data_IF_149673743606
#
_entry.id   IF_149673743606
#
_cell.length_a   1.000
_cell.length_b   1.000
_cell.length_c   1.000
_cell.angle_alpha   90.00
_cell.angle_beta   90.00
_cell.angle_gamma   90.00
#
_symmetry.space_group_name_H-M   'P 1'
#
loop_
_entity.id
_entity.type
_entity.pdbx_description
1 polymer ?
#
# COMPACT_ATOMS: atom_id res chain seq x y z
N UNK A 1 -25.41 -10.74 2.74
CA UNK A 1 -24.63 -10.93 2.40
C UNK A 1 -24.14 -11.47 0.71
N UNK A 2 -23.71 -10.92 0.01
CA UNK A 2 -23.95 -11.20 -1.22
C UNK A 2 -22.42 -12.00 -1.42
N UNK A 3 -21.40 -12.11 -0.87
CA UNK A 3 -20.22 -12.17 -0.49
C UNK A 3 -20.09 -13.62 -1.05
N UNK A 4 -20.82 -14.71 -0.92
CA UNK A 4 -20.70 -16.01 -1.69
C UNK A 4 -20.90 -16.39 -3.64
N UNK A 5 -21.67 -15.73 -3.72
CA UNK A 5 -21.75 -15.13 -5.09
C UNK A 5 -20.78 -14.10 -6.06
N UNK A 6 -20.44 -13.78 -5.17
CA UNK A 6 -18.80 -12.96 -6.04
C UNK A 6 -18.11 -13.86 -6.24
N UNK A 7 -17.50 -14.60 -4.86
CA UNK A 7 -16.55 -15.48 -4.64
C UNK A 7 -17.24 -16.92 -5.78
N UNK A 8 -18.25 -17.23 -6.04
CA UNK A 8 -18.75 -17.97 -7.06
C UNK A 8 -18.43 -17.49 -8.50
N UNK A 9 -18.56 -16.38 -8.47
CA UNK A 9 -18.27 -15.55 -9.87
C UNK A 9 -16.73 -16.26 -10.41
N UNK A 10 -16.03 -15.74 -9.58
CA UNK A 10 -14.42 -15.72 -9.74
C UNK A 10 -13.74 -17.28 -9.65
N UNK A 11 -15.05 -18.05 -9.37
CA UNK A 11 -13.98 -19.63 -9.87
C UNK A 11 -14.40 -19.61 -11.29
N UNK A 12 -13.25 -20.87 -11.64
CA UNK A 12 -13.65 -21.32 -12.68
C UNK A 12 -12.75 -22.60 -12.59
N UNK A 13 -13.66 -23.37 -13.75
CA UNK A 13 -12.94 -25.14 -13.75
C UNK A 13 -11.57 -25.35 -12.94
N UNK A 14 -10.31 -24.55 -13.46
CA UNK A 14 -9.39 -24.65 -12.91
C UNK A 14 -8.79 -24.09 -11.77
N UNK A 15 -9.89 -23.47 -10.86
CA UNK A 15 -9.93 -23.19 -9.62
C UNK A 15 -9.59 -23.80 -8.24
N UNK A 16 -8.72 -24.02 -7.96
CA UNK A 16 -8.66 -24.77 -6.40
C UNK A 16 -9.11 -25.10 -5.53
N UNK A 17 -10.33 -25.72 -5.21
CA UNK A 17 -11.21 -25.79 -4.25
C UNK A 17 -11.28 -26.80 -3.35
N UNK A 18 -12.01 -26.51 -2.20
CA UNK A 18 -12.00 -27.88 -1.52
C UNK A 18 -13.25 -29.00 -2.02
N UNK A 19 -12.82 -29.91 -2.12
CA UNK A 19 -13.97 -30.73 -2.59
C UNK A 19 -13.94 -32.51 -2.08
N UNK A 20 -14.50 -32.77 -1.86
CA UNK A 20 -15.22 -34.34 -1.75
C UNK A 20 -15.35 -35.30 -3.41
N UNK A 21 -14.24 -35.98 -2.92
CA UNK A 21 -13.76 -37.75 -4.06
C UNK A 21 -14.89 -38.13 -4.14
N UNK A 22 -16.35 -37.88 -4.54
CA UNK A 22 -17.14 -38.97 -4.56
C UNK A 22 -16.61 -39.88 -5.54
N UNK A 23 -16.39 -40.42 -6.57
CA UNK A 23 -15.96 -41.57 -6.84
C UNK A 23 -15.26 -42.46 -6.07
N UNK A 24 -14.17 -42.25 -4.99
CA UNK A 24 -13.43 -42.90 -4.22
C UNK A 24 -14.59 -42.60 -3.06
N UNK A 25 -15.45 -41.66 -2.76
CA UNK A 25 -15.85 -42.10 -1.28
C UNK A 25 -17.33 -42.91 -1.72
N UNK A 26 -17.64 -42.96 -2.30
CA UNK A 26 -19.43 -43.60 -2.43
C UNK A 26 -18.94 -44.86 -3.39
N UNK A 27 -20.04 -45.89 -3.09
CA UNK A 27 -21.43 -46.14 -2.01
C UNK A 27 -20.70 -45.54 -0.28
N UNK A 28 -21.10 -44.23 0.22
CA UNK A 28 -20.42 -44.63 1.50
C UNK A 28 -21.30 -45.51 2.57
N UNK A 29 -20.71 -45.62 3.85
CA UNK A 29 -21.26 -46.62 4.43
C UNK A 29 -20.74 -46.56 6.21
N UNK A 30 -21.59 -46.55 7.31
CA UNK A 30 -20.43 -46.77 8.86
C UNK A 30 -19.71 -47.52 8.62
N UNK A 31 -18.51 -47.64 9.26
CA UNK A 31 -17.49 -48.35 9.99
C UNK A 31 -17.44 -48.95 11.24
N UNK A 32 -18.09 -50.48 11.15
CA UNK A 32 -18.14 -51.19 11.96
C UNK A 32 -17.17 -52.13 12.33
N UNK A 33 -17.15 -52.53 13.35
CA UNK A 33 -15.34 -53.41 13.84
C UNK A 33 -16.30 -54.78 13.56
N UNK A 34 -15.07 -55.35 13.29
CA UNK A 34 -15.47 -56.70 12.71
C UNK A 34 -15.99 -57.00 11.51
N UNK A 35 -16.81 -56.31 10.25
CA UNK A 35 -17.27 -56.05 9.12
C UNK A 35 -16.03 -55.87 8.39
N UNK A 36 -16.22 -56.59 7.12
CA UNK A 36 -15.54 -56.51 5.41
C UNK A 36 -15.70 -55.38 5.15
N UNK A 37 -14.77 -54.45 4.84
CA UNK A 37 -14.99 -52.90 4.22
C UNK A 37 -15.05 -53.66 2.51
N UNK A 38 -15.98 -54.39 2.04
CA UNK A 38 -16.01 -54.53 0.84
C UNK A 38 -17.13 -53.94 0.11
N UNK A 39 -16.94 -53.65 -1.37
CA UNK A 39 -17.93 -53.13 -1.78
C UNK A 39 -18.91 -51.37 -2.13
N UNK A 40 -17.83 -50.98 -0.48
CA UNK A 40 -17.93 -49.65 0.19
C UNK A 40 -16.97 -48.72 -0.82
N UNK A 41 -17.06 -47.21 -0.79
CA UNK A 41 -16.87 -46.36 -1.14
C UNK A 41 -15.62 -46.32 0.39
N UNK A 42 -14.23 -45.02 0.34
CA UNK A 42 -13.87 -44.31 1.51
C UNK A 42 -14.11 -44.05 2.62
N UNK A 43 -15.48 -43.14 2.21
CA UNK A 43 -15.97 -42.41 3.05
C UNK A 43 -16.94 -43.06 4.18
N UNK A 44 -16.15 -43.04 5.01
CA UNK A 44 -16.95 -43.99 6.62
C UNK A 44 -18.25 -43.24 7.08
N UNK A 45 -19.12 -42.61 6.50
CA UNK A 45 -20.43 -41.98 6.80
C UNK A 45 -20.50 -41.29 8.35
N UNK A 46 -19.24 -40.90 8.89
CA UNK A 46 -19.03 -40.41 10.66
C UNK A 46 -19.02 -39.09 10.51
N UNK A 47 -19.69 -37.95 9.68
CA UNK A 47 -20.09 -36.39 9.61
C UNK A 47 -19.17 -35.92 10.06
N UNK A 48 -17.81 -36.09 10.19
CA UNK A 48 -17.18 -35.61 10.96
C UNK A 48 -16.82 -34.51 10.13
N UNK A 49 -16.36 -34.03 8.99
CA UNK A 49 -16.62 -33.22 7.93
C UNK A 49 -17.35 -31.91 8.12
N UNK A 50 -19.03 -32.68 8.06
CA UNK A 50 -19.84 -31.35 8.54
C UNK A 50 -20.13 -30.99 9.63
N UNK A 51 -19.59 -32.06 10.90
CA UNK A 51 -19.43 -31.17 12.37
C UNK A 51 -18.44 -30.33 12.82
N UNK A 52 -17.54 -30.13 11.96
CA UNK A 52 -16.26 -29.08 12.02
C UNK A 52 -16.86 -27.92 11.09
N UNK A 53 -17.99 -27.81 10.49
CA UNK A 53 -17.88 -26.98 9.05
C UNK A 53 -18.95 -25.76 9.98
N UNK A 54 -17.68 -24.51 9.54
CA UNK A 54 -18.56 -23.67 10.40
C UNK A 54 -19.91 -22.84 9.62
N UNK A 55 -19.96 -23.64 8.58
CA UNK A 55 -21.13 -22.52 7.66
C UNK A 55 -22.28 -24.08 7.90
N UNK A 56 -22.17 -25.28 8.24
CA UNK A 56 -23.20 -25.83 9.13
C UNK A 56 -23.46 -26.86 7.60
N UNK A 57 -22.53 -26.63 6.27
CA UNK A 57 -22.68 -27.68 5.33
C UNK A 57 -22.26 -28.89 5.50
N UNK A 58 -22.53 -29.85 4.35
CA UNK A 58 -22.46 -30.99 3.87
C UNK A 58 -21.20 -30.79 2.72
N UNK A 59 -20.02 -30.97 2.87
CA UNK A 59 -19.13 -31.03 1.98
C UNK A 59 -19.52 -32.29 0.55
N UNK A 60 -20.10 -33.20 1.19
CA UNK A 60 -20.46 -34.91 0.73
C UNK A 60 -21.32 -34.65 -0.49
N UNK A 61 -21.90 -33.34 -0.51
CA UNK A 61 -23.08 -33.39 -1.38
C UNK A 61 -22.43 -32.35 -2.54
N UNK A 62 -21.15 -31.84 -2.34
CA UNK A 62 -20.84 -30.88 -4.10
C UNK A 62 -20.06 -30.14 -2.99
N UNK A 63 -19.82 -28.74 -4.18
CA UNK A 63 -19.78 -27.51 -4.03
C UNK A 63 -20.99 -26.86 -3.44
N UNK A 64 -21.15 -26.24 -2.53
CA UNK A 64 -21.94 -25.35 -2.12
C UNK A 64 -21.32 -23.86 -2.10
N UNK A 65 -22.37 -22.84 -2.17
CA UNK A 65 -22.39 -21.50 -1.96
C UNK A 65 -21.44 -20.91 -0.78
N UNK A 66 -21.57 -21.34 0.12
CA UNK A 66 -21.96 -20.91 2.15
C UNK A 66 -20.19 -21.36 2.68
N UNK A 67 -19.48 -22.27 1.34
CA UNK A 67 -18.70 -22.69 1.52
C UNK A 67 -17.17 -21.53 1.45
N UNK A 68 -16.97 -21.24 3.17
CA UNK A 68 -15.71 -20.66 2.78
C UNK A 68 -14.24 -20.54 2.62
N UNK A 69 -14.13 -21.97 2.38
CA UNK A 69 -12.84 -22.81 1.72
C UNK A 69 -11.93 -22.80 3.01
N UNK A 70 -12.39 -22.99 4.43
CA UNK A 70 -11.12 -22.99 5.63
C UNK A 70 -10.59 -24.38 5.67
N UNK A 71 -10.87 -25.49 4.99
CA UNK A 71 -10.11 -26.46 4.91
C UNK A 71 -10.29 -27.48 6.45
N UNK A 72 -11.21 -26.96 7.17
CA UNK A 72 -11.32 -27.86 8.87
C UNK A 72 -11.96 -29.14 8.31
N UNK A 73 -12.52 -29.28 7.26
CA UNK A 73 -13.20 -30.36 7.07
C UNK A 73 -12.14 -31.65 6.58
N UNK A 74 -11.01 -30.95 5.56
CA UNK A 74 -10.01 -31.64 5.70
C UNK A 74 -9.34 -32.37 6.60
N UNK A 75 -8.78 -31.66 7.53
CA UNK A 75 -8.14 -32.12 8.82
C UNK A 75 -9.28 -33.23 9.79
N UNK A 76 -10.38 -32.87 9.60
CA UNK A 76 -11.32 -33.41 10.29
C UNK A 76 -11.49 -35.03 9.51
N UNK A 77 -11.49 -35.16 8.22
CA UNK A 77 -11.40 -36.14 7.09
C UNK A 77 -10.51 -36.97 7.95
N UNK A 78 -9.49 -36.65 7.55
CA UNK A 78 -7.51 -37.12 7.48
C UNK A 78 -7.26 -38.02 9.05
N UNK A 79 -7.70 -37.22 10.29
CA UNK A 79 -7.40 -37.69 11.25
C UNK A 79 -8.47 -39.03 11.30
N UNK A 80 -9.42 -39.38 11.15
CA UNK A 80 -11.01 -40.07 11.01
C UNK A 80 -9.93 -41.11 10.12
N UNK A 81 -9.45 -41.15 8.64
CA UNK A 81 -9.44 -42.12 8.18
C UNK A 81 -8.05 -42.54 8.25
N UNK A 82 -6.85 -41.64 8.82
CA UNK A 82 -6.01 -42.14 9.69
C UNK A 82 -6.11 -43.48 10.73
N UNK A 83 -7.55 -42.61 11.41
CA UNK A 83 -8.13 -43.64 12.71
C UNK A 83 -8.61 -44.88 12.25
N UNK A 84 -9.16 -45.15 11.62
CA UNK A 84 -9.83 -46.16 10.92
C UNK A 84 -8.85 -47.00 9.59
N UNK A 85 -7.47 -46.75 9.41
CA UNK A 85 -6.57 -47.25 8.54
C UNK A 85 -7.08 -47.08 6.72
N UNK A 86 -7.52 -46.00 7.01
CA UNK A 86 -8.08 -45.82 5.54
C UNK A 86 -6.90 -44.73 4.58
N UNK A 87 -7.32 -44.43 2.91
CA UNK A 87 -6.40 -43.59 2.64
C UNK A 87 -6.76 -42.07 2.43
N UNK A 88 -5.93 -41.47 3.09
CA UNK A 88 -5.92 -40.16 3.37
C UNK A 88 -6.41 -39.32 2.32
N UNK A 89 -6.95 -37.80 2.23
CA UNK A 89 -7.48 -36.95 0.81
C UNK A 89 -8.81 -37.75 0.36
N UNK A 90 -9.89 -37.86 0.94
CA UNK A 90 -11.14 -37.75 0.72
C UNK A 90 -12.19 -36.71 0.49
N UNK A 91 -11.31 -35.95 1.64
CA UNK A 91 -11.74 -34.25 1.00
C UNK A 91 -10.37 -33.82 0.94
N UNK A 92 -10.09 -32.70 -0.47
CA UNK A 92 -8.94 -32.39 -0.50
C UNK A 92 -9.05 -31.46 -1.57
N UNK A 93 -7.98 -30.24 -1.83
CA UNK A 93 -7.32 -29.15 -2.70
C UNK A 93 -7.76 -30.08 -4.31
N UNK A 94 -9.15 -29.34 -5.06
CA UNK A 94 -9.28 -30.38 -6.18
C UNK A 94 -9.54 -28.84 -7.24
N UNK A 95 -9.44 -29.59 -8.51
CA UNK A 95 -10.33 -28.52 -9.39
C UNK A 95 -11.26 -29.50 -9.96
N UNK A 96 -12.27 -28.49 -10.78
CA UNK A 96 -13.46 -29.08 -11.30
C UNK A 96 -13.25 -30.37 -12.87
N UNK A 97 -12.14 -29.59 -13.36
CA UNK A 97 -11.51 -29.92 -14.21
C UNK A 97 -10.80 -31.20 -14.06
N UNK A 98 -10.05 -31.43 -12.66
CA UNK A 98 -9.40 -32.40 -12.67
C UNK A 98 -10.92 -33.70 -12.15
N UNK A 99 -11.37 -33.37 -11.71
CA UNK A 99 -12.75 -33.86 -11.56
C UNK A 99 -12.85 -34.72 -12.55
N UNK A 100 -13.96 -33.72 -13.55
CA UNK A 100 -13.99 -34.40 -14.81
C UNK A 100 -13.56 -35.51 -15.66
N UNK A 101 -11.77 -35.12 -15.49
CA UNK A 101 -10.90 -35.81 -16.06
C UNK A 101 -10.58 -37.45 -15.26
N UNK A 102 -10.69 -37.08 -14.43
CA UNK A 102 -10.99 -38.48 -13.39
C UNK A 102 -12.51 -39.21 -13.93
N UNK A 103 -13.14 -38.50 -13.48
CA UNK A 103 -14.55 -39.27 -14.30
C UNK A 103 -14.21 -39.80 -15.45
N UNK A 104 -13.51 -39.15 -16.65
CA UNK A 104 -13.48 -39.95 -17.81
C UNK A 104 -12.08 -41.03 -18.30
N UNK A 105 -11.42 -41.02 -16.40
CA UNK A 105 -10.73 -41.98 -17.22
C UNK A 105 -8.97 -41.43 -17.87
N UNK A 106 -9.17 -39.97 -17.73
CA UNK A 106 -7.87 -39.24 -18.53
C UNK A 106 -7.07 -38.54 -16.64
N UNK A 107 -6.29 -38.40 -17.29
CA UNK A 107 -5.01 -38.02 -16.07
C UNK A 107 -5.01 -36.20 -15.34
N UNK A 108 -5.79 -36.79 -14.17
CA UNK A 108 -5.60 -35.16 -13.29
C UNK A 108 -4.36 -34.39 -13.50
N UNK A 109 -4.53 -32.94 -14.04
CA UNK A 109 -2.93 -32.02 -14.16
C UNK A 109 -2.99 -30.95 -13.58
N UNK A 110 -3.03 -30.20 -12.37
CA UNK A 110 -2.81 -28.88 -12.36
C UNK A 110 -2.16 -28.12 -13.47
N UNK A 111 -2.92 -27.65 -13.86
CA UNK A 111 -2.61 -26.43 -15.02
C UNK A 111 -2.07 -25.28 -14.45
N UNK A 112 -0.85 -24.77 -13.36
CA UNK A 112 -1.00 -23.63 -12.95
C UNK A 112 -0.67 -22.64 -13.60
N UNK A 113 -0.03 -22.69 -14.70
CA UNK A 113 0.46 -21.87 -16.14
C UNK A 113 -0.76 -21.87 -16.99
N UNK A 114 -1.57 -20.86 -16.84
CA UNK A 114 -2.48 -20.80 -17.78
C UNK A 114 -2.78 -19.32 -18.58
N UNK A 115 -3.34 -19.10 -19.38
CA UNK A 115 -3.36 -17.40 -20.23
C UNK A 115 -4.06 -16.96 -18.90
N UNK A 116 -4.99 -16.91 -17.98
CA UNK A 116 -5.48 -15.93 -17.37
C UNK A 116 -4.16 -15.89 -16.18
N UNK A 117 -3.52 -16.80 -15.78
CA UNK A 117 -2.55 -16.68 -14.88
C UNK A 117 -1.49 -15.70 -14.91
N UNK A 118 -0.95 -15.84 -16.41
CA UNK A 118 -0.35 -15.05 -16.84
C UNK A 118 -0.47 -13.83 -17.16
N UNK A 119 -1.71 -13.66 -17.27
CA UNK A 119 -2.25 -11.77 -17.54
C UNK A 119 -2.69 -11.72 -15.86
N UNK A 120 -2.63 -12.09 -15.26
CA UNK A 120 -2.72 -11.45 -13.61
C UNK A 120 -1.06 -11.28 -13.39
N UNK A 121 -0.56 -11.96 -13.90
CA UNK A 121 1.07 -11.58 -13.05
C UNK A 121 1.86 -11.14 -13.82
N UNK A 122 1.22 -10.83 -14.83
CA UNK A 122 1.74 -9.55 -15.98
C UNK A 122 1.83 -8.11 -15.44
N UNK A 123 0.01 -8.26 -14.87
CA UNK A 123 -0.60 -6.97 -14.74
C UNK A 123 -0.18 -6.51 -13.29
N UNK A 124 -0.30 -7.87 -12.39
CA UNK A 124 0.45 -7.17 -11.05
C UNK A 124 2.68 -6.69 -11.16
N UNK A 125 3.02 -7.34 -12.14
CA UNK A 125 3.98 -7.35 -12.07
C UNK A 125 4.36 -5.55 -13.12
N UNK A 126 3.66 -5.04 -13.81
CA UNK A 126 3.54 -3.95 -14.50
C UNK A 126 3.30 -2.47 -13.21
N UNK A 127 2.09 -3.02 -12.63
CA UNK A 127 1.91 -2.28 -11.51
C UNK A 127 3.01 -2.57 -10.34
N UNK A 128 3.73 -3.15 -10.04
CA UNK A 128 4.67 -3.46 -9.62
C UNK A 128 6.24 -2.61 -9.52
N UNK A 129 6.32 -2.93 -11.15
CA UNK A 129 7.44 -1.92 -11.85
C UNK A 129 6.66 -0.62 -11.48
N UNK A 130 5.84 0.06 -11.85
CA UNK A 130 4.81 1.32 -11.76
C UNK A 130 5.36 2.27 -10.10
N UNK A 131 5.19 0.71 -9.09
CA UNK A 131 5.12 1.47 -7.91
C UNK A 131 6.85 1.46 -7.32
N UNK A 132 7.75 0.41 -7.77
CA UNK A 132 9.22 0.62 -7.73
C UNK A 132 9.48 2.02 -8.37
N UNK A 133 9.21 2.45 -9.76
CA UNK A 133 9.93 3.66 -10.80
C UNK A 133 9.61 4.86 -9.68
N UNK A 134 8.04 4.82 -9.19
CA UNK A 134 7.66 6.01 -8.51
C UNK A 134 8.67 6.28 -7.01
N UNK A 135 8.57 5.06 -6.26
CA UNK A 135 9.23 5.13 -4.95
C UNK A 135 10.99 5.35 -5.15
N UNK A 136 11.57 4.90 -6.73
CA UNK A 136 12.73 5.26 -7.14
C UNK A 136 12.74 6.49 -7.14
N UNK A 137 11.82 7.26 -7.52
CA UNK A 137 12.14 8.66 -8.42
C UNK A 137 11.52 9.74 -7.17
N UNK A 138 11.25 9.14 -5.95
CA UNK A 138 10.96 10.02 -4.45
C UNK A 138 11.46 11.15 -4.18
N UNK A 139 11.01 12.36 -4.31
CA UNK A 139 12.13 13.38 -3.90
C UNK A 139 12.49 12.87 -2.30
N UNK A 140 13.83 13.08 -1.87
CA UNK A 140 13.85 12.57 -0.77
C UNK A 140 14.25 14.27 0.27
N UNK A 141 14.58 15.08 -0.35
CA UNK A 141 14.07 16.46 0.38
C UNK A 141 12.79 17.18 -0.60
N UNK A 142 12.47 17.38 0.42
CA UNK A 142 11.14 18.11 0.36
C UNK A 142 10.89 19.81 1.11
N UNK A 143 11.05 21.10 -0.25
CA UNK A 143 10.70 22.18 0.78
C UNK A 143 9.58 22.67 0.39
N UNK A 144 8.61 23.53 1.34
CA UNK A 144 7.57 24.19 0.90
C UNK A 144 7.39 25.40 1.78
N UNK A 145 7.13 26.50 0.88
CA UNK A 145 7.10 27.93 1.40
C UNK A 145 5.64 28.58 1.70
N UNK A 146 5.18 28.54 2.88
CA UNK A 146 4.19 29.40 3.14
C UNK A 146 3.72 31.10 3.13
N UNK A 147 3.71 31.72 2.44
CA UNK A 147 3.63 32.62 2.99
C UNK A 147 1.96 33.06 4.08
N UNK A 148 2.78 34.03 5.05
CA UNK A 148 1.55 34.45 6.08
C UNK A 148 0.46 35.15 5.64
N UNK A 149 -0.34 35.28 5.55
CA UNK A 149 -1.89 35.65 4.97
C UNK A 149 -2.34 36.80 5.70
N UNK A 150 -1.62 36.99 7.36
CA UNK A 150 -2.10 37.99 8.10
C UNK A 150 -1.28 38.18 9.01
N UNK A 151 -0.37 39.09 8.89
CA UNK A 151 -0.50 40.50 8.39
C UNK A 151 -0.21 40.07 6.51
N UNK A 152 -0.07 40.75 5.36
CA UNK A 152 0.54 40.40 4.23
C UNK A 152 1.58 41.31 4.13
N UNK A 153 1.59 41.93 4.81
CA UNK A 153 2.68 43.24 5.02
C UNK A 153 2.63 44.07 6.18
N UNK A 154 4.27 44.65 6.88
CA UNK A 154 4.43 45.37 8.10
C UNK A 154 5.43 46.54 7.65
N UNK A 155 4.89 47.40 7.45
CA UNK A 155 6.00 48.70 7.12
C UNK A 155 6.55 48.91 8.92
N UNK A 156 7.94 49.20 8.71
CA UNK A 156 8.82 49.69 10.10
C UNK A 156 9.38 50.67 10.31
N UNK A 157 9.06 51.27 11.37
CA UNK A 157 9.25 52.36 12.03
C UNK A 157 10.52 53.32 10.82
N UNK A 158 11.67 52.45 10.25
CA UNK A 158 11.98 52.58 9.41
C UNK A 158 12.22 52.73 8.05
N UNK A 159 10.71 53.13 7.58
CA UNK A 159 10.13 52.70 6.38
C UNK A 159 10.03 51.86 5.52
N UNK A 160 11.14 50.50 5.83
CA UNK A 160 11.20 49.34 5.59
C UNK A 160 9.84 48.38 5.32
N UNK A 161 9.43 47.95 4.50
CA UNK A 161 8.69 46.52 4.19
C UNK A 161 8.93 45.15 4.55
N UNK A 162 8.23 44.29 5.61
CA UNK A 162 8.38 43.52 5.85
C UNK A 162 7.53 42.37 5.79
N UNK A 163 7.73 41.08 5.10
CA UNK A 163 6.60 40.14 4.98
C UNK A 163 7.43 38.72 5.46
N UNK A 164 6.18 37.89 6.42
CA UNK A 164 6.26 36.38 7.16
C UNK A 164 5.95 35.61 6.31
N UNK A 165 7.26 34.66 6.41
CA UNK A 165 7.12 32.77 5.96
C UNK A 165 7.41 32.17 6.37
N UNK A 166 6.60 31.20 6.60
CA UNK A 166 6.95 29.54 6.63
C UNK A 166 7.45 29.24 5.91
N UNK A 167 8.75 29.00 5.70
CA UNK A 167 9.67 27.68 5.39
C UNK A 167 9.59 26.44 5.81
N UNK A 168 8.74 25.52 5.19
CA UNK A 168 9.01 23.72 6.03
C UNK A 168 9.93 23.12 5.19
N UNK A 169 10.64 22.43 5.52
CA UNK A 169 12.13 21.81 4.86
C UNK A 169 11.77 20.72 6.03
N UNK A 170 11.20 19.27 4.93
CA UNK A 170 11.01 18.19 4.98
C UNK A 170 12.64 17.05 4.90
N UNK A 171 12.58 16.44 5.64
CA UNK A 171 14.22 15.53 5.44
C UNK A 171 13.48 14.29 5.58
N UNK A 172 13.51 13.24 4.63
CA UNK A 172 13.05 12.30 4.22
C UNK A 172 14.30 11.17 3.99
N UNK A 173 15.43 11.32 4.88
CA UNK A 173 16.75 10.85 4.82
C UNK A 173 16.84 10.42 5.94
N UNK A 174 18.21 9.23 6.17
CA UNK A 174 18.17 8.40 7.47
C UNK A 174 19.30 9.32 8.41
N UNK A 175 19.66 10.43 7.87
CA UNK A 175 20.87 11.43 8.36
C UNK A 175 20.46 12.22 8.39
N UNK A 176 21.03 13.30 9.63
CA UNK A 176 20.79 14.90 9.74
C UNK A 176 21.54 15.61 9.07
N UNK A 177 20.42 16.45 7.92
CA UNK A 177 21.14 17.31 7.16
C UNK A 177 20.70 18.56 7.37
N UNK A 178 22.22 19.33 6.81
CA UNK A 178 22.62 20.52 7.39
C UNK A 178 22.39 21.82 6.02
N UNK A 179 20.94 22.51 6.37
CA UNK A 179 20.58 23.29 4.57
C UNK A 179 21.00 24.61 4.82
N UNK A 180 21.40 25.41 3.99
CA UNK A 180 21.41 26.89 3.49
C UNK A 180 19.97 27.67 3.17
N UNK A 181 19.27 28.49 3.92
CA UNK A 181 18.20 29.32 3.19
C UNK A 181 18.85 30.73 2.53
N UNK A 182 18.62 30.84 1.16
CA UNK A 182 18.53 32.38 0.59
C UNK A 182 17.57 32.71 0.05
N UNK A 183 17.57 33.59 -0.48
CA UNK A 183 16.80 34.63 -1.30
C UNK A 183 17.27 35.17 -2.34
N UNK A 184 16.31 34.98 -3.60
CA UNK A 184 16.85 35.35 -4.80
C UNK A 184 15.93 36.23 -5.11
N UNK A 185 15.99 37.16 -6.00
CA UNK A 185 14.99 38.52 -7.32
C UNK A 185 14.70 39.37 -6.28
N UNK A 186 15.23 39.67 -4.98
CA UNK A 186 14.90 40.69 -4.12
C UNK A 186 16.24 41.44 -3.89
N UNK A 187 16.81 42.43 -4.59
CA UNK A 187 18.07 42.73 -4.36
C UNK A 187 18.02 43.94 -2.92
N UNK A 188 19.01 43.74 -2.36
CA UNK A 188 18.94 44.56 -0.70
C UNK A 188 17.88 44.20 0.52
N UNK A 189 17.62 42.84 0.10
CA UNK A 189 16.71 42.65 1.23
C UNK A 189 17.39 41.58 1.99
N UNK A 190 17.13 41.76 3.42
CA UNK A 190 17.61 40.99 4.71
C UNK A 190 16.72 40.20 5.28
N UNK A 191 17.18 38.86 5.15
CA UNK A 191 16.26 37.56 5.38
C UNK A 191 17.16 37.43 7.23
N UNK A 192 15.84 37.47 8.30
CA UNK A 192 16.18 37.12 9.35
C UNK A 192 14.72 35.92 9.79
N UNK A 193 15.67 34.74 10.13
CA UNK A 193 14.99 33.50 10.51
C UNK A 193 14.71 34.11 12.12
N UNK A 194 13.87 33.61 12.35
CA UNK A 194 13.30 34.05 14.31
C UNK A 194 14.26 33.14 14.96
N UNK A 195 14.45 32.08 14.72
CA UNK A 195 15.59 31.35 15.97
C UNK A 195 16.91 31.47 15.83
N UNK A 196 17.10 32.23 14.97
CA UNK A 196 18.86 32.04 14.72
C UNK A 196 19.38 34.10 14.23
N UNK A 197 20.41 33.86 15.00
CA UNK A 197 20.71 35.54 15.05
C UNK A 197 21.45 35.86 13.42
N UNK A 198 22.03 34.79 13.19
CA UNK A 198 22.66 35.38 11.90
C UNK A 198 22.25 34.92 10.56
N UNK A 199 21.86 35.48 9.36
CA UNK A 199 21.17 35.49 8.33
C UNK A 199 21.77 33.81 7.33
N UNK A 200 23.01 33.38 7.78
CA UNK A 200 23.59 32.28 6.90
C UNK A 200 23.75 31.44 7.56
N UNK A 201 22.66 31.38 8.92
CA UNK A 201 23.09 30.11 9.75
C UNK A 201 22.71 28.61 9.07
N UNK A 202 23.52 27.36 9.78
CA UNK A 202 23.02 26.32 9.22
C UNK A 202 21.93 25.50 9.72
N UNK A 203 20.67 25.23 9.11
CA UNK A 203 19.47 24.87 9.52
C UNK A 203 19.67 23.41 9.50
N UNK A 204 20.08 22.66 10.51
CA UNK A 204 19.82 21.38 11.08
C UNK A 204 18.36 20.43 11.39
N UNK A 205 17.93 19.85 10.33
CA UNK A 205 16.98 18.81 10.23
C UNK A 205 17.21 17.38 10.63
N UNK A 206 17.11 17.27 11.53
CA UNK A 206 16.89 15.49 11.80
C UNK A 206 16.26 14.85 11.08
N UNK A 207 17.00 12.99 10.83
CA UNK A 207 15.93 12.55 10.06
C UNK A 207 14.22 12.50 10.36
N UNK A 208 13.74 12.41 9.35
CA UNK A 208 12.40 11.67 9.00
C UNK A 208 12.16 13.09 9.97
N UNK A 209 12.18 13.88 10.00
CA UNK A 209 11.33 15.62 10.60
C UNK A 209 11.13 16.59 9.85
N UNK A 210 10.28 17.34 10.10
CA UNK A 210 9.70 18.41 9.69
C UNK A 210 9.74 19.67 9.85
N UNK A 211 11.18 20.15 10.07
CA UNK A 211 11.33 21.79 10.32
C UNK A 211 10.81 22.93 9.86
N UNK A 212 9.89 23.29 10.75
CA UNK A 212 8.73 24.53 10.27
C UNK A 212 9.71 25.79 10.93
N UNK A 213 10.24 26.86 9.69
CA UNK A 213 11.03 28.06 10.04
C UNK A 213 10.04 29.17 10.08
N UNK A 214 10.10 30.36 10.51
CA UNK A 214 9.85 31.52 10.66
C UNK A 214 10.71 32.13 10.06
N UNK A 215 10.22 32.69 8.85
CA UNK A 215 11.88 33.83 8.04
C UNK A 215 10.53 34.99 8.09
N UNK A 216 11.28 35.88 8.19
CA UNK A 216 11.07 37.43 7.74
C UNK A 216 11.86 37.97 6.40
N UNK A 217 11.55 38.40 5.61
CA UNK A 217 12.01 39.27 4.63
C UNK A 217 11.45 40.69 4.60
N UNK A 218 12.86 41.80 4.93
CA UNK A 218 12.44 42.77 4.95
C UNK A 218 13.44 43.52 4.01
N UNK A 219 13.14 44.40 3.27
CA UNK A 219 13.34 45.42 1.94
C UNK A 219 13.38 46.71 2.64
N UNK A 220 14.17 47.25 2.26
CA UNK A 220 14.71 48.78 2.74
C UNK A 220 14.41 49.70 2.00
N UNK A 221 13.77 51.34 2.22
CA UNK A 221 13.05 51.84 1.82
C UNK A 221 13.33 52.31 0.17
N UNK A 222 14.42 52.35 0.12
CA UNK A 222 15.17 52.25 -0.97
C UNK A 222 14.58 51.71 -2.01
N UNK A 223 14.80 50.35 -1.74
CA UNK A 223 14.63 49.32 -2.66
C UNK A 223 12.94 49.27 -3.22
N UNK A 224 12.66 49.17 -2.31
CA UNK A 224 10.79 49.07 -2.09
C UNK A 224 10.22 49.80 -2.80
N UNK A 225 10.90 50.89 -2.54
CA UNK A 225 10.40 51.84 -4.07
C UNK A 225 10.59 52.05 -5.24
N UNK A 226 11.58 50.51 -5.59
CA UNK A 226 12.08 50.48 -6.67
C UNK A 226 11.15 48.59 -7.27
N UNK A 227 10.41 48.40 -6.26
CA UNK A 227 9.42 47.08 -6.83
C UNK A 227 8.28 47.11 -7.30
N UNK A 228 8.08 46.33 -8.30
CA UNK A 228 6.66 46.67 -9.14
C UNK A 228 5.56 46.36 -7.87
N UNK A 229 4.51 47.31 -8.16
CA UNK A 229 3.48 48.10 -7.06
C UNK A 229 2.63 46.49 -7.08
N UNK A 230 2.22 46.60 -5.61
CA UNK A 230 1.25 45.28 -5.48
C UNK A 230 1.98 44.04 -5.37
N UNK A 231 2.73 43.29 -6.57
CA UNK A 231 3.92 41.81 -6.05
C UNK A 231 4.60 41.95 -6.66
N UNK A 232 6.06 41.93 -6.29
CA UNK A 232 7.31 41.38 -6.80
C UNK A 232 7.94 39.75 -6.37
N UNK A 233 7.72 38.98 -7.58
CA UNK A 233 8.16 37.47 -7.43
C UNK A 233 9.80 37.24 -7.35
N UNK A 234 9.95 36.19 -6.36
CA UNK A 234 11.07 35.83 -5.88
C UNK A 234 11.10 34.88 -5.60
N UNK A 235 12.39 33.99 -5.02
CA UNK A 235 12.88 32.47 -4.91
C UNK A 235 13.41 32.59 -3.76
N UNK A 236 12.85 31.61 -3.14
CA UNK A 236 13.69 31.16 -1.58
C UNK A 236 14.63 29.75 -2.24
N UNK A 237 15.68 29.82 -1.79
CA UNK A 237 16.45 28.69 -2.55
C UNK A 237 16.99 28.42 -1.20
N UNK A 238 16.80 26.84 -1.01
CA UNK A 238 17.26 25.82 0.08
C UNK A 238 18.55 24.53 -0.85
N UNK A 239 19.68 25.13 -0.19
CA UNK A 239 20.52 24.32 -0.53
C UNK A 239 21.43 23.56 0.63
N UNK A 240 20.99 21.89 0.51
CA UNK A 240 22.00 21.16 1.36
C UNK A 240 23.66 21.45 0.96
N UNK A 241 23.74 21.66 1.86
CA UNK A 241 25.11 21.87 2.62
C UNK A 241 25.97 20.18 1.80
N UNK A 242 25.91 19.17 1.71
CA UNK A 242 26.51 18.18 2.48
C UNK A 242 26.59 17.29 0.42
N UNK A 243 25.13 17.66 0.42
CA UNK A 243 25.02 16.98 -1.10
C UNK A 243 25.15 18.12 -2.23
N UNK A 244 25.16 19.45 -1.99
CA UNK A 244 25.28 20.50 -3.15
C UNK A 244 23.74 20.44 -3.39
N UNK A 245 22.59 19.50 -3.34
CA UNK A 245 21.52 19.85 -4.08
C UNK A 245 20.69 21.23 -3.52
N UNK A 246 20.25 21.42 -4.65
CA UNK A 246 19.17 22.87 -4.35
C UNK A 246 17.68 22.82 -5.06
N UNK A 247 17.38 23.36 -3.88
CA UNK A 247 15.35 23.50 -4.10
C UNK A 247 15.16 24.92 -4.45
N UNK A 248 14.39 25.00 -5.69
CA UNK A 248 14.09 26.63 -5.69
C UNK A 248 12.08 26.52 -5.85
N UNK A 249 11.77 27.41 -5.02
CA UNK A 249 10.35 27.73 -4.67
C UNK A 249 10.14 29.19 -5.10
N UNK A 250 9.50 29.61 -5.80
CA UNK A 250 9.14 30.90 -6.50
C UNK A 250 8.05 31.23 -5.27
N UNK A 251 7.77 32.39 -5.15
CA UNK A 251 6.61 33.13 -3.97
C UNK A 251 6.94 34.83 -4.30
N UNK A 252 5.81 35.34 -3.54
CA UNK A 252 5.39 36.57 -4.01
C UNK A 252 5.58 37.42 -2.76
N UNK A 253 6.70 38.65 -2.64
CA UNK A 253 6.65 39.55 -2.03
C UNK A 253 5.84 40.84 -1.95
N UNK A 254 5.07 41.12 -1.01
CA UNK A 254 3.89 42.11 -0.96
C UNK A 254 4.08 43.43 -0.58
N UNK A 255 4.19 44.47 -1.24
CA UNK A 255 4.38 45.72 -1.02
C UNK A 255 2.95 46.67 -0.97
N UNK A 256 3.06 48.34 -0.27
CA UNK A 256 2.01 48.82 0.15
C UNK A 256 2.05 49.21 -1.54
N UNK A 257 0.47 49.70 -2.40
CA UNK A 257 0.39 50.40 -3.12
C UNK A 257 -0.22 51.75 -2.79
N UNK A 258 1.23 52.30 -3.28
CA UNK A 258 1.38 54.27 -3.26
C UNK A 258 1.15 54.60 -4.35
#
# INVERSE_FOLDING_TARGET
>A
CPWPRIQGAMFDRDSLLITYHDRRGEPRGPHKKGQPWEGRGDCIDCKACVAVCPMGIDIRDGSQLECIQCALCIDACNDIMKKVGRPKNLITYDTFRNLDAVEHGQRARLQLIRPRTILYTALMAVVGVIMLAALSQRALLEVNVLADRNPLFVTLSDGSVRNGYTVKILNKRYETRHFLLRVEGLPGASVRVLEFEAANASIDVVPDDLRALKVYVTVPPVEAAKLKRGSTSFSFVVRDKDLGAETRRATTFRSPER
#
